data_IF_667376972650
#
_entry.id   IF_667376972650
#
_cell.length_a   1.000
_cell.length_b   1.000
_cell.length_c   1.000
_cell.angle_alpha   90.00
_cell.angle_beta   90.00
_cell.angle_gamma   90.00
#
_symmetry.space_group_name_H-M   'P 1'
#
loop_
_entity.id
_entity.type
_entity.pdbx_description
1 polymer ?
#
# COMPACT_ATOMS: atom_id res chain seq x y z
N UNK A 1 1.61 -8.56 0.53
CA UNK A 1 0.59 -8.00 0.95
C UNK A 1 -0.28 -6.75 0.62
N UNK A 2 -0.75 -5.32 0.82
CA UNK A 2 -1.37 -4.98 -0.15
C UNK A 2 -0.13 -3.93 -0.99
N UNK A 3 1.38 -4.20 -0.70
CA UNK A 3 2.09 -3.23 -1.88
C UNK A 3 2.05 -2.67 -3.17
N UNK A 4 1.15 -4.03 -3.60
CA UNK A 4 0.95 -4.56 -4.99
C UNK A 4 -0.38 -3.55 -5.44
N UNK A 5 -1.21 -3.48 -4.29
CA UNK A 5 -2.70 -2.14 -4.70
C UNK A 5 -2.15 -1.51 -5.51
N UNK A 6 -2.77 -0.95 -6.63
CA UNK A 6 -2.96 0.49 -7.35
C UNK A 6 -2.64 1.62 -6.19
N UNK A 7 -3.33 1.44 -4.95
CA UNK A 7 -2.69 2.48 -4.00
C UNK A 7 -1.37 3.26 -4.08
N UNK A 8 -0.16 1.96 -3.68
CA UNK A 8 1.01 1.77 -3.55
C UNK A 8 1.76 1.86 -4.51
N UNK A 9 1.49 1.44 -5.61
CA UNK A 9 1.38 1.27 -7.18
C UNK A 9 2.20 2.44 -7.54
N UNK A 10 0.54 3.51 -7.88
CA UNK A 10 0.45 4.69 -8.19
C UNK A 10 1.53 6.13 -7.38
N UNK A 11 1.76 5.73 -5.80
CA UNK A 11 2.29 6.12 -5.30
C UNK A 11 4.21 5.88 -5.43
N UNK A 12 3.70 5.18 -6.00
CA UNK A 12 5.77 4.61 -6.14
C UNK A 12 6.09 5.47 -7.90
N UNK A 13 5.06 4.92 -8.59
CA UNK A 13 5.51 5.52 -10.09
C UNK A 13 5.00 6.96 -9.98
N UNK A 14 4.58 7.49 -8.94
CA UNK A 14 4.56 9.25 -9.19
C UNK A 14 5.95 9.32 -8.74
N UNK A 15 6.33 8.82 -7.22
CA UNK A 15 7.40 9.22 -6.85
C UNK A 15 8.88 9.06 -8.05
N UNK A 16 8.40 7.63 -8.40
CA UNK A 16 9.63 8.12 -9.61
C UNK A 16 9.33 8.25 -10.92
N UNK A 17 8.87 9.07 -10.91
CA UNK A 17 8.43 9.95 -12.25
C UNK A 17 9.63 11.49 -12.21
N UNK A 18 9.77 12.16 -13.86
CA UNK A 18 10.98 13.02 -13.30
C UNK A 18 10.94 14.36 -12.99
N UNK A 19 9.35 14.38 -12.21
CA UNK A 19 9.47 15.77 -11.81
C UNK A 19 9.61 15.37 -10.10
N UNK A 20 9.63 13.89 -9.21
CA UNK A 20 9.69 13.71 -8.52
C UNK A 20 10.97 12.86 -7.86
N UNK A 21 11.54 12.18 -8.83
CA UNK A 21 12.69 11.02 -8.85
C UNK A 21 13.92 11.54 -7.90
N UNK A 22 14.22 13.11 -8.46
CA UNK A 22 15.55 13.63 -7.58
C UNK A 22 15.29 13.78 -6.50
N UNK A 23 13.86 13.91 -5.64
CA UNK A 23 14.02 14.08 -4.64
C UNK A 23 12.93 13.01 -3.57
N UNK A 24 12.80 11.84 -4.26
CA UNK A 24 11.94 10.84 -3.69
C UNK A 24 12.20 9.68 -4.31
N UNK A 25 13.17 9.54 -5.39
CA UNK A 25 13.65 8.31 -6.09
C UNK A 25 14.34 7.21 -4.68
N UNK A 26 13.13 5.72 -4.95
CA UNK A 26 13.99 4.98 -3.87
C UNK A 26 13.33 5.55 -2.50
N UNK A 27 12.60 6.53 -2.23
CA UNK A 27 12.03 6.53 -0.59
C UNK A 27 11.16 5.34 -0.29
N UNK A 28 9.83 5.03 -1.59
CA UNK A 28 9.24 3.91 -1.13
C UNK A 28 9.83 2.10 -1.45
N UNK A 29 9.68 1.52 -0.24
CA UNK A 29 9.71 0.41 -0.61
C UNK A 29 8.91 -0.74 -1.73
N UNK A 30 9.76 -1.23 -2.73
CA UNK A 30 8.91 -2.26 -3.22
C UNK A 30 8.17 -3.29 -2.87
N UNK A 31 7.33 -3.88 -4.06
CA UNK A 31 6.39 -5.46 -3.89
C UNK A 31 7.17 -5.92 -3.03
N UNK A 32 8.36 -6.19 -2.60
CA UNK A 32 8.89 -7.44 -1.42
C UNK A 32 8.89 -7.12 -0.95
N UNK A 33 8.25 -5.96 0.03
CA UNK A 33 7.70 -5.61 1.54
C UNK A 33 7.15 -6.41 2.42
N UNK A 34 6.67 -7.52 1.54
CA UNK A 34 5.74 -8.54 2.09
C UNK A 34 5.51 -9.88 1.36
N UNK A 35 6.44 -11.11 2.02
CA UNK A 35 6.00 -12.23 1.24
C UNK A 35 4.67 -12.77 1.46
N UNK A 36 4.79 -13.85 0.29
CA UNK A 36 3.24 -14.49 -0.32
C UNK A 36 3.15 -15.76 1.29
N UNK A 37 1.88 -15.89 1.11
CA UNK A 37 1.41 -17.12 2.25
C UNK A 37 2.56 -18.46 2.80
N UNK A 38 2.81 -18.66 1.32
CA UNK A 38 3.37 -19.55 1.13
C UNK A 38 4.94 -19.85 0.95
N UNK A 39 5.74 -18.53 1.03
CA UNK A 39 6.95 -18.46 1.17
C UNK A 39 7.10 -18.13 2.99
N UNK A 40 6.14 -17.85 3.51
CA UNK A 40 6.38 -18.00 5.16
C UNK A 40 5.83 -18.73 5.41
N UNK A 41 5.00 -20.02 5.15
CA UNK A 41 4.69 -21.59 5.37
C UNK A 41 6.38 -21.86 5.20
N UNK A 42 7.05 -21.86 4.21
CA UNK A 42 7.98 -22.61 4.06
C UNK A 42 9.05 -21.91 4.89
N UNK A 43 9.42 -21.02 5.38
CA UNK A 43 10.51 -20.75 6.30
C UNK A 43 9.92 -21.08 7.44
N UNK A 44 8.97 -21.31 8.01
CA UNK A 44 8.78 -21.98 8.85
C UNK A 44 8.45 -23.31 9.52
N UNK A 45 8.56 -24.14 8.08
CA UNK A 45 8.56 -25.60 8.38
C UNK A 45 9.54 -25.92 7.88
N UNK A 46 10.60 -24.98 7.68
CA UNK A 46 12.31 -25.46 7.52
C UNK A 46 12.72 -25.69 9.43
N UNK A 47 11.70 -24.84 9.61
CA UNK A 47 12.15 -24.85 11.84
C UNK A 47 11.48 -25.35 12.21
N UNK A 48 10.70 -26.72 11.74
CA UNK A 48 10.19 -27.92 12.47
C UNK A 48 8.69 -27.05 12.86
N UNK A 49 8.14 -26.47 12.41
CA UNK A 49 6.47 -25.86 12.67
C UNK A 49 5.71 -26.61 11.78
N UNK A 50 4.15 -26.74 12.81
CA UNK A 50 3.19 -26.93 12.01
C UNK A 50 2.09 -25.92 11.55
N UNK A 51 2.29 -25.53 10.40
CA UNK A 51 1.72 -24.23 9.87
C UNK A 51 0.74 -23.95 8.95
N UNK A 52 -0.16 -23.07 9.48
CA UNK A 52 -1.53 -22.43 8.86
C UNK A 52 -1.17 -21.23 8.43
N UNK A 53 -1.09 -20.88 6.71
CA UNK A 53 -0.85 -19.56 6.30
C UNK A 53 -1.58 -19.47 5.11
N UNK A 54 -2.35 -18.03 5.12
CA UNK A 54 -3.34 -17.54 4.24
C UNK A 54 -3.03 -15.78 3.78
N UNK A 55 -4.25 -15.61 2.96
CA UNK A 55 -4.71 -14.07 2.55
C UNK A 55 -5.75 -14.15 2.57
N UNK A 56 -6.06 -12.82 2.79
CA UNK A 56 -7.44 -12.19 3.11
C UNK A 56 -7.87 -10.70 2.70
N UNK A 57 -8.34 -10.79 0.91
CA UNK A 57 -9.12 -9.23 1.00
C UNK A 57 -10.42 -8.73 1.43
N UNK A 58 -9.99 -7.89 2.20
CA UNK A 58 -10.88 -7.01 2.73
C UNK A 58 -11.68 -6.03 2.05
N UNK A 59 -12.70 -5.52 1.81
CA UNK A 59 -13.34 -4.48 1.19
C UNK A 59 -13.88 -3.13 1.81
N UNK A 60 -13.24 -2.08 2.25
CA UNK A 60 -13.58 -1.16 3.02
C UNK A 60 -14.59 -0.40 1.89
N UNK A 61 -15.56 0.05 2.35
CA UNK A 61 -16.49 1.47 2.24
C UNK A 61 -16.13 2.86 2.15
N UNK A 62 -15.09 3.48 1.62
CA UNK A 62 -14.76 4.69 2.15
C UNK A 62 -15.67 5.78 2.01
N UNK A 63 -15.87 6.97 2.64
CA UNK A 63 -16.35 7.84 2.27
C UNK A 63 -15.40 9.42 2.45
N UNK A 64 -16.08 10.40 1.37
CA UNK A 64 -14.92 11.73 1.70
C UNK A 64 -14.71 11.86 0.16
N UNK A 65 -14.03 13.02 0.24
CA UNK A 65 -13.47 13.59 -1.20
C UNK A 65 -13.02 12.67 -1.68
N UNK A 66 -11.62 13.38 -1.11
CA UNK A 66 -10.39 11.81 -1.72
C UNK A 66 -9.93 10.73 -0.44
N UNK A 67 -11.18 9.93 -0.43
CA UNK A 67 -10.85 8.75 0.95
C UNK A 67 -9.83 8.16 0.79
N UNK A 68 -9.49 7.44 -0.27
CA UNK A 68 -8.16 6.53 -0.36
C UNK A 68 -6.68 7.55 -0.14
N UNK A 69 -6.78 8.46 -0.37
CA UNK A 69 -5.16 9.82 -0.18
C UNK A 69 -5.85 9.67 1.40
N UNK A 70 -6.71 10.26 1.92
CA UNK A 70 -6.98 9.92 3.31
C UNK A 70 -6.48 8.71 4.24
N UNK A 71 -6.69 7.40 3.35
CA UNK A 71 -6.42 6.41 4.18
C UNK A 71 -4.67 6.19 3.97
N UNK A 72 -4.25 6.57 2.99
CA UNK A 72 -3.07 6.24 2.97
C UNK A 72 -1.91 7.01 3.39
N UNK A 73 -2.23 8.31 3.86
CA UNK A 73 -1.74 9.22 4.73
C UNK A 73 -1.36 8.92 6.11
N UNK A 74 -1.73 7.35 6.30
CA UNK A 74 -1.69 7.07 7.51
C UNK A 74 -0.76 5.75 7.53
N UNK A 75 -0.96 5.39 6.48
CA UNK A 75 -0.29 4.02 5.89
C UNK A 75 1.11 3.59 4.93
N UNK A 76 1.44 4.68 4.57
CA UNK A 76 2.50 4.45 3.37
C UNK A 76 3.10 5.93 2.92
N UNK A 77 2.23 7.19 2.70
CA UNK A 77 2.70 8.12 2.06
C UNK A 77 3.42 8.65 3.66
N UNK A 78 3.64 8.56 4.65
CA UNK A 78 4.28 9.73 5.59
C UNK A 78 5.93 9.39 4.91
N UNK A 79 6.20 8.44 4.86
CA UNK A 79 8.03 8.81 3.84
C UNK A 79 7.92 9.72 3.12
N UNK A 80 6.96 9.90 2.11
CA UNK A 80 7.25 10.87 1.15
C UNK A 80 6.70 12.74 1.84
N UNK A 81 5.90 12.42 2.56
CA UNK A 81 5.57 13.57 2.86
C UNK A 81 6.53 13.93 3.87
N UNK A 82 7.43 13.19 4.87
CA UNK A 82 8.55 13.46 5.17
C UNK A 82 9.72 14.08 4.50
N UNK A 83 10.18 13.75 3.32
CA UNK A 83 10.91 14.21 2.38
C UNK A 83 10.56 15.43 1.75
N UNK A 84 9.02 15.49 1.28
CA UNK A 84 8.78 16.76 0.69
C UNK A 84 8.60 17.85 1.45
N UNK A 85 8.21 18.35 2.78
CA UNK A 85 8.13 19.20 3.34
C UNK A 85 6.60 19.54 3.44
N UNK A 86 6.41 20.94 3.45
CA UNK A 86 4.86 21.64 3.27
C UNK A 86 5.00 22.30 2.19
N UNK A 87 6.13 22.55 1.68
CA UNK A 87 6.47 23.16 -0.04
C UNK A 87 5.77 22.35 -0.68
N UNK A 88 6.59 20.83 -1.10
CA UNK A 88 6.29 20.29 -2.05
C UNK A 88 4.88 19.19 -2.05
N UNK A 89 4.51 18.57 -0.72
CA UNK A 89 3.87 18.23 -0.38
C UNK A 89 1.94 18.51 -1.02
N UNK A 90 1.37 19.70 -0.64
CA UNK A 90 0.57 19.52 -1.61
C UNK A 90 0.81 19.55 -2.76
N UNK A 91 1.39 19.81 -3.94
CA UNK A 91 1.17 19.18 -5.56
C UNK A 91 1.04 17.74 -5.42
N UNK A 92 2.05 17.05 -4.73
CA UNK A 92 2.54 15.56 -4.59
C UNK A 92 0.49 15.01 -4.20
N UNK A 93 0.45 15.38 -3.11
CA UNK A 93 -0.57 14.78 -3.30
C UNK A 93 -1.90 15.36 -4.03
N UNK A 94 -1.91 16.21 -4.64
CA UNK A 94 -2.95 16.86 -5.21
C UNK A 94 -2.72 16.11 -6.57
N UNK A 95 -1.61 15.60 -7.56
CA UNK A 95 -1.15 14.46 -8.40
C UNK A 95 -1.76 13.21 -8.17
N UNK A 96 -1.29 13.03 -6.79
CA UNK A 96 -1.56 11.54 -6.55
C UNK A 96 -3.02 11.00 -6.38
N UNK A 97 -3.57 12.23 -5.99
CA UNK A 97 -5.50 12.48 -5.64
C UNK A 97 -5.80 12.09 -6.72
N UNK A 98 -5.56 12.63 -8.09
CA UNK A 98 -5.90 12.29 -9.44
C UNK A 98 -6.29 11.09 -9.73
N UNK A 99 -4.45 10.80 -10.02
CA UNK A 99 -4.68 9.19 -10.21
C UNK A 99 -5.27 8.18 -9.02
N UNK A 100 -5.66 8.18 -8.01
CA UNK A 100 -6.53 7.52 -7.01
C UNK A 100 -7.59 7.41 -7.43
N UNK A 101 -8.49 9.00 -8.15
CA UNK A 101 -9.82 9.01 -8.45
C UNK A 101 -9.74 7.93 -9.38
N UNK A 102 -9.39 7.53 -10.44
CA UNK A 102 -9.22 6.87 -11.39
C UNK A 102 -9.24 5.20 -11.06
N UNK A 103 -8.71 4.95 -10.06
CA UNK A 103 -7.84 3.93 -9.90
C UNK A 103 -9.39 3.49 -8.58
N UNK A 104 -10.15 3.97 -8.12
CA UNK A 104 -10.57 3.87 -7.15
C UNK A 104 -12.01 4.69 -7.16
N UNK A 105 -12.56 4.66 -8.36
CA UNK A 105 -14.33 5.40 -8.59
C UNK A 105 -15.04 5.60 -7.73
N UNK A 106 -15.20 6.35 -7.34
CA UNK A 106 -16.80 6.71 -6.54
C UNK A 106 -17.64 5.99 -6.59
N UNK A 107 -18.77 5.56 -5.74
CA UNK A 107 -20.20 4.92 -6.21
C UNK A 107 -20.90 5.65 -5.32
N UNK A 108 -22.39 5.28 -5.63
CA UNK A 108 -23.41 5.92 -4.46
C UNK A 108 -23.11 5.34 -3.31
N UNK A 109 -22.43 4.43 -3.04
CA UNK A 109 -22.08 3.73 -1.62
C UNK A 109 -20.87 4.41 -0.83
N UNK A 110 -19.75 4.92 -1.53
CA UNK A 110 -18.87 5.31 -1.71
C UNK A 110 -17.50 4.59 -2.26
N UNK A 111 -16.62 4.65 -2.02
CA UNK A 111 -15.32 4.34 -2.75
C UNK A 111 -14.97 2.96 -1.94
N UNK A 112 -14.72 1.95 -3.00
CA UNK A 112 -14.69 0.41 -2.66
C UNK A 112 -12.82 0.87 -2.77
N UNK A 113 -12.10 -0.27 -1.61
CA UNK A 113 -11.33 0.27 -1.37
C UNK A 113 -10.68 -1.39 -1.21
N UNK A 114 -10.15 -2.42 -1.52
CA UNK A 114 -9.52 -3.53 -1.49
C UNK A 114 -8.18 -3.88 -0.40
N UNK A 115 -8.38 -3.90 0.37
CA UNK A 115 -7.12 -4.45 1.36
C UNK A 115 -6.60 -5.76 1.99
N UNK A 116 -5.77 -6.12 1.10
CA UNK A 116 -4.98 -7.69 1.13
C UNK A 116 -4.03 -7.95 2.36
N UNK A 117 -4.46 -8.92 3.33
CA UNK A 117 -3.45 -9.12 4.38
C UNK A 117 -2.91 -10.50 4.53
N UNK A 118 -1.52 -10.91 4.40
CA UNK A 118 -1.69 -11.90 4.46
C UNK A 118 -1.01 -12.44 6.32
N UNK A 119 -1.46 -13.76 6.38
CA UNK A 119 -1.47 -14.29 7.59
C UNK A 119 -0.64 -15.87 8.09
N UNK A 120 -0.18 -16.24 8.85
CA UNK A 120 0.70 -16.90 8.94
C UNK A 120 0.85 -17.46 10.40
N UNK A 121 0.67 -18.58 11.02
CA UNK A 121 0.43 -19.50 12.33
C UNK A 121 0.91 -20.24 12.41
N UNK A 122 2.09 -20.49 13.29
CA UNK A 122 3.03 -21.71 13.44
C UNK A 122 2.94 -22.28 14.89
N UNK A 123 2.58 -23.29 14.87
CA UNK A 123 2.60 -24.09 16.36
C UNK A 123 3.98 -25.06 15.89
N UNK A 124 4.54 -24.91 17.12
CA UNK A 124 5.93 -25.66 17.53
C UNK A 124 5.67 -27.11 17.57
N UNK A 125 6.30 -28.29 17.67
CA UNK A 125 6.21 -29.62 17.54
C UNK A 125 7.08 -29.87 18.83
#
# INVERSE_FOLDING_TARGET
GNFDAPSHALMRSLAESAEWSERLGGVLRGPEGVDSPVAYAQRLQEHGFDVDAWETTYVHVLAGADPVLGWVRGTGLRPVLDVLGEADAPEFERQYSDLLREAYPATAAGTLFPFRRVFCVGRKR
#
